data_IF_173130983293
#
_entry.id   IF_173130983293
#
_cell.length_a   1.000
_cell.length_b   1.000
_cell.length_c   1.000
_cell.angle_alpha   90.00
_cell.angle_beta   90.00
_cell.angle_gamma   90.00
#
_symmetry.space_group_name_H-M   'P 1'
#
loop_
_entity.id
_entity.type
_entity.pdbx_description
1 polymer ?
#
# COMPACT_ATOMS: atom_id res chain seq x y z
N UNK A 1 -6.55 4.28 16.62
CA UNK A 1 -5.49 4.36 16.54
C UNK A 1 -4.28 3.68 17.46
N UNK A 2 -4.17 2.47 17.09
CA UNK A 2 -3.51 1.53 18.31
C UNK A 2 -2.14 2.74 18.74
N UNK A 3 -1.89 2.52 19.82
CA UNK A 3 -1.17 3.44 20.51
C UNK A 3 0.33 2.48 20.06
N UNK A 4 1.67 3.48 19.49
CA UNK A 4 2.91 2.45 19.67
C UNK A 4 3.27 2.76 20.63
N UNK A 5 3.66 0.99 21.16
CA UNK A 5 4.52 0.83 21.85
C UNK A 5 5.51 1.72 21.63
N UNK A 6 5.90 2.46 22.76
CA UNK A 6 7.36 3.18 23.16
C UNK A 6 8.84 2.18 23.76
N UNK A 7 8.02 0.92 24.28
CA UNK A 7 9.11 0.74 25.05
C UNK A 7 10.67 -0.54 24.43
N UNK A 8 10.38 -0.82 23.42
CA UNK A 8 10.80 -1.66 22.64
C UNK A 8 12.26 -1.34 21.79
N UNK A 9 13.29 0.02 22.53
CA UNK A 9 14.15 0.73 21.69
C UNK A 9 15.42 0.76 22.37
N UNK A 10 16.15 -0.39 22.34
CA UNK A 10 17.25 -0.43 22.64
C UNK A 10 17.89 -1.71 21.44
N UNK A 11 18.75 -0.69 20.73
CA UNK A 11 19.67 -1.10 19.27
C UNK A 11 19.17 -2.18 18.30
N UNK A 12 18.22 -1.67 17.01
CA UNK A 12 17.99 -2.37 15.77
C UNK A 12 17.75 -1.52 15.28
N UNK A 13 17.86 -1.47 13.74
CA UNK A 13 17.70 -0.82 12.64
C UNK A 13 16.41 -0.39 12.40
N UNK A 14 15.87 0.84 12.00
CA UNK A 14 14.63 1.59 11.99
C UNK A 14 13.92 0.93 10.75
N UNK A 15 13.44 0.28 10.35
CA UNK A 15 12.57 -0.54 9.13
C UNK A 15 11.36 0.03 9.09
N UNK A 16 11.18 1.02 7.81
CA UNK A 16 10.13 1.25 7.98
C UNK A 16 8.99 0.31 8.35
N UNK A 17 7.61 0.70 8.71
CA UNK A 17 5.95 -0.42 8.20
C UNK A 17 5.78 -0.62 7.00
N UNK A 18 6.01 0.40 6.19
CA UNK A 18 5.52 -0.26 4.91
C UNK A 18 6.66 -0.63 4.43
N UNK A 19 7.69 -1.36 4.10
CA UNK A 19 8.88 -2.05 4.07
C UNK A 19 8.58 -3.33 3.23
N UNK A 20 6.72 -3.65 3.16
CA UNK A 20 6.26 -5.08 2.56
C UNK A 20 5.13 -4.90 1.44
N UNK A 21 4.84 -3.59 0.93
CA UNK A 21 3.77 -2.99 0.35
C UNK A 21 5.17 -2.41 -1.44
N UNK A 22 5.45 -3.09 -2.03
CA UNK A 22 5.80 -2.62 -2.88
C UNK A 22 5.05 -2.47 -4.29
N UNK A 23 5.04 -1.42 -5.01
CA UNK A 23 4.72 -1.56 -6.33
C UNK A 23 5.90 -0.84 -7.74
N UNK A 24 5.97 -2.12 -8.70
CA UNK A 24 6.81 -2.17 -9.57
C UNK A 24 5.70 -1.65 -10.77
N UNK A 25 6.84 -0.28 -11.59
CA UNK A 25 6.02 -0.29 -12.65
C UNK A 25 6.82 -0.10 -13.85
N UNK A 26 6.23 -0.79 -15.09
CA UNK A 26 7.00 -0.76 -16.17
C UNK A 26 5.90 -0.64 -17.61
N UNK A 27 6.99 -0.34 -18.41
CA UNK A 27 6.59 0.12 -19.99
C UNK A 27 5.79 -0.71 -20.63
N UNK A 28 6.12 -1.85 -20.43
CA UNK A 28 5.61 -2.85 -21.73
C UNK A 28 5.32 -4.21 -20.07
N UNK A 29 4.00 -5.20 -20.59
CA UNK A 29 3.88 -6.36 -19.79
C UNK A 29 5.20 -7.08 -19.94
N UNK A 30 5.61 -7.52 -21.19
CA UNK A 30 6.79 -8.09 -21.07
C UNK A 30 7.84 -7.83 -19.60
N UNK A 31 8.80 -6.33 -20.17
CA UNK A 31 9.04 -5.94 -19.15
C UNK A 31 8.63 -5.96 -17.64
N UNK A 32 7.21 -6.04 -17.29
CA UNK A 32 6.71 -6.49 -16.04
C UNK A 32 6.92 -7.57 -15.42
N UNK A 33 6.83 -8.77 -16.66
CA UNK A 33 7.15 -10.02 -16.26
C UNK A 33 8.51 -10.45 -16.00
N UNK A 34 9.77 -9.88 -16.79
CA UNK A 34 11.13 -9.85 -16.01
C UNK A 34 11.42 -9.40 -15.02
N UNK A 35 10.45 -8.36 -14.79
CA UNK A 35 10.79 -7.45 -13.36
C UNK A 35 9.99 -8.18 -12.29
N UNK A 36 8.95 -9.06 -12.65
CA UNK A 36 8.31 -10.09 -11.50
C UNK A 36 9.67 -11.74 -11.34
N UNK A 37 9.70 -11.54 -12.11
CA UNK A 37 10.42 -13.20 -12.22
C UNK A 37 12.23 -12.89 -11.47
N UNK A 38 12.84 -11.30 -11.65
CA UNK A 38 13.71 -10.75 -11.02
C UNK A 38 13.45 -10.76 -9.64
N UNK A 39 12.67 -10.43 -9.00
CA UNK A 39 11.96 -10.47 -7.54
C UNK A 39 11.54 -11.22 -6.99
N UNK A 40 10.98 -12.58 -7.93
CA UNK A 40 10.91 -13.76 -6.98
C UNK A 40 12.21 -14.46 -6.90
N UNK A 41 13.40 -14.31 -7.75
CA UNK A 41 14.73 -14.91 -7.58
C UNK A 41 15.39 -14.36 -6.60
N UNK A 42 15.35 -12.89 -5.73
CA UNK A 42 15.62 -12.17 -4.90
C UNK A 42 15.07 -12.58 -3.84
N UNK A 43 13.73 -12.60 -3.72
CA UNK A 43 13.12 -12.90 -2.85
C UNK A 43 12.94 -14.51 -2.31
N UNK A 44 13.61 -15.66 -3.19
CA UNK A 44 13.71 -16.93 -3.03
C UNK A 44 15.31 -16.86 -1.92
N UNK A 45 16.29 -16.04 -2.61
CA UNK A 45 17.66 -15.72 -2.28
C UNK A 45 17.68 -14.97 -1.10
N UNK A 46 16.90 -14.16 -0.73
CA UNK A 46 16.71 -13.20 1.11
C UNK A 46 16.13 -14.68 1.89
N UNK A 47 15.27 -16.17 1.21
CA UNK A 47 14.50 -16.59 2.29
C UNK A 47 13.03 -16.27 2.79
N UNK A 48 12.95 -15.64 1.72
CA UNK A 48 11.58 -14.33 2.15
C UNK A 48 10.33 -15.32 1.02
N UNK A 49 9.16 -14.83 1.34
CA UNK A 49 8.24 -15.76 0.84
C UNK A 49 7.17 -14.33 0.61
N UNK A 50 6.64 -14.71 -0.43
CA UNK A 50 5.43 -13.44 -1.14
C UNK A 50 4.20 -14.21 -0.32
N UNK A 51 3.64 -13.23 0.27
CA UNK A 51 1.69 -12.88 0.72
C UNK A 51 1.13 -13.11 -0.75
N UNK A 52 -0.09 -14.05 -0.79
CA UNK A 52 -1.38 -13.55 -1.63
C UNK A 52 -2.03 -12.67 -1.94
N UNK A 53 -1.28 -11.73 -0.58
CA UNK A 53 -2.20 -10.23 -1.23
C UNK A 53 -1.59 -9.48 -2.02
N UNK A 54 -2.04 -8.82 -2.95
CA UNK A 54 -1.51 -7.83 -3.48
C UNK A 54 -1.92 -8.48 -5.40
N UNK A 55 -1.35 -7.73 -6.41
CA UNK A 55 -1.20 -7.94 -7.64
C UNK A 55 0.19 -8.65 -8.06
N UNK A 56 -0.07 -9.64 -8.89
CA UNK A 56 1.03 -10.13 -8.72
C UNK A 56 1.24 -10.44 -10.53
N UNK A 57 0.44 -10.61 -10.92
CA UNK A 57 0.15 -10.42 -12.57
C UNK A 57 0.63 -9.22 -13.26
N UNK A 58 0.81 -8.41 -14.22
CA UNK A 58 0.93 -7.53 -14.55
C UNK A 58 -0.79 -6.91 -14.55
N UNK A 59 -0.92 -5.57 -14.13
CA UNK A 59 -2.74 -4.84 -14.42
C UNK A 59 -2.57 -3.65 -14.89
N UNK A 60 -2.88 -3.01 -15.21
CA UNK A 60 -2.57 -1.56 -15.20
C UNK A 60 -4.03 -0.57 -14.12
N UNK A 61 -4.61 -1.36 -13.39
CA UNK A 61 -5.56 -1.13 -12.18
C UNK A 61 -5.29 -2.01 -11.31
N UNK A 62 -4.62 -1.13 -9.85
CA UNK A 62 -4.15 -2.10 -9.08
C UNK A 62 -4.42 -1.16 -7.73
N UNK A 63 -4.58 -1.35 -6.55
CA UNK A 63 -5.12 -1.07 -5.32
C UNK A 63 -3.66 -0.86 -4.51
N UNK A 64 -2.96 -0.08 -4.22
CA UNK A 64 -1.94 0.84 -3.61
C UNK A 64 -2.13 1.59 -2.52
N UNK A 65 -1.48 1.76 -1.18
CA UNK A 65 -1.84 2.24 -0.07
C UNK A 65 -3.42 2.75 0.30
N UNK A 66 -4.32 2.12 -0.45
CA UNK A 66 -5.08 2.92 -0.22
C UNK A 66 -5.99 3.62 -1.30
N UNK A 67 -5.38 3.70 -2.65
CA UNK A 67 -5.67 4.50 -3.63
C UNK A 67 -5.79 3.32 -4.82
N UNK A 68 -6.54 3.99 -5.51
CA UNK A 68 -6.54 3.14 -6.72
C UNK A 68 -5.41 3.78 -7.98
N UNK A 69 -4.84 3.29 -8.50
CA UNK A 69 -3.87 3.41 -9.15
C UNK A 69 -4.21 2.61 -10.68
N UNK A 70 -4.85 3.97 -11.82
CA UNK A 70 -5.01 3.60 -13.11
C UNK A 70 -3.84 3.84 -13.72
N UNK A 71 -3.00 2.52 -14.32
CA UNK A 71 -2.07 3.19 -15.40
C UNK A 71 -2.27 3.14 -16.66
N UNK A 72 -3.32 2.91 -16.62
CA UNK A 72 -3.70 3.13 -18.77
C UNK A 72 -3.67 4.97 -18.55
N UNK A 73 -4.57 5.65 -17.84
CA UNK A 73 -5.02 6.84 -17.92
C UNK A 73 -3.94 7.82 -16.83
N UNK A 74 -2.79 7.18 -16.22
CA UNK A 74 -2.03 7.87 -15.38
C UNK A 74 -2.33 8.38 -14.42
N UNK A 75 -3.87 8.21 -13.74
CA UNK A 75 -4.22 8.93 -12.42
C UNK A 75 -4.06 8.22 -11.63
N UNK A 76 -4.54 8.56 -10.06
CA UNK A 76 -4.75 8.20 -9.10
C UNK A 76 -5.80 8.58 -8.55
N UNK A 77 -6.85 7.50 -8.32
CA UNK A 77 -8.35 7.82 -7.29
C UNK A 77 -8.34 7.37 -5.75
N UNK A 78 -8.64 8.10 -5.21
CA UNK A 78 -9.26 7.67 -3.63
C UNK A 78 -10.18 6.50 -3.77
N UNK A 79 -9.89 5.66 -3.10
CA UNK A 79 -10.81 4.51 -3.26
C UNK A 79 -12.47 5.02 -1.86
N UNK A 80 -13.13 4.45 -2.52
CA UNK A 80 -14.93 5.08 -2.12
C UNK A 80 -14.52 4.81 -0.82
N UNK A 81 -13.88 3.32 -0.04
CA UNK A 81 -13.83 3.13 1.16
C UNK A 81 -12.82 4.31 1.98
N UNK A 82 -12.10 4.61 1.40
CA UNK A 82 -11.15 6.12 1.97
C UNK A 82 -12.00 7.67 1.83
N UNK A 83 -13.41 7.51 0.78
CA UNK A 83 -14.15 8.65 1.14
C UNK A 83 -14.73 8.68 1.71
N UNK A 84 -15.69 7.25 2.40
CA UNK A 84 -16.54 7.24 3.06
C UNK A 84 -15.74 7.42 4.83
N UNK A 85 -14.97 6.98 4.70
CA UNK A 85 -13.88 6.80 6.33
C UNK A 85 -13.85 8.75 6.49
N UNK A 86 -13.56 9.77 5.40
CA UNK A 86 -13.13 11.30 5.76
C UNK A 86 -14.59 11.65 5.84
N UNK A 87 -15.86 11.42 5.28
CA UNK A 87 -17.30 11.58 5.72
C UNK A 87 -17.31 11.32 6.67
N UNK A 88 -17.36 9.88 7.20
CA UNK A 88 -17.78 9.54 8.40
C UNK A 88 -16.88 10.47 9.34
N UNK A 89 -15.86 11.03 9.29
CA UNK A 89 -14.50 11.45 10.08
C UNK A 89 -15.52 13.05 9.87
N UNK A 90 -15.99 13.66 9.50
CA UNK A 90 -16.30 15.24 9.23
C UNK A 90 -18.10 15.24 9.74
N UNK A 91 -18.23 14.48 9.52
CA UNK A 91 -19.73 14.22 9.76
C UNK A 91 -19.47 13.96 11.70
N UNK A 92 -18.83 13.48 12.01
CA UNK A 92 -18.21 13.51 13.58
C UNK A 92 -17.57 14.56 13.96
N UNK A 93 -16.82 15.08 13.29
CA UNK A 93 -16.44 16.66 13.67
C UNK A 93 -17.51 17.78 14.16
N UNK A 94 -18.47 17.82 13.15
CA UNK A 94 -19.85 18.54 12.84
C UNK A 94 -20.76 18.19 14.13
N UNK A 95 -20.90 17.24 14.01
CA UNK A 95 -21.58 16.36 15.07
C UNK A 95 -21.10 16.86 16.61
N UNK A 96 -19.77 16.85 16.90
CA UNK A 96 -19.13 17.12 17.89
C UNK A 96 -18.99 18.51 18.20
N UNK A 97 -18.83 19.84 17.49
CA UNK A 97 -18.61 21.22 17.48
C UNK A 97 -20.20 22.05 17.81
N UNK A 98 -21.08 20.98 17.05
CA UNK A 98 -22.82 21.57 17.17
C UNK A 98 -23.01 20.99 18.71
N UNK A 99 -22.69 20.41 19.71
CA UNK A 99 -22.92 20.02 21.61
C UNK A 99 -22.26 20.91 22.20
N UNK A 100 -20.93 21.76 21.69
CA UNK A 100 -20.39 22.80 22.27
C UNK A 100 -20.96 23.75 22.32
#
# INVERSE_FOLDING_TARGET
MEPYDAEKTKRGVKVPPYMEDFLVIAKTQTEAFLRRDRVSGLLVRLGLFRNEKGHWDPTQLVKHLGLEVDLKDGLFHVTETRLQRVHKKAKALICRAARE
#
